data_IF_251452193463
#
_entry.id   IF_251452193463
#
_cell.length_a   1.000
_cell.length_b   1.000
_cell.length_c   1.000
_cell.angle_alpha   90.00
_cell.angle_beta   90.00
_cell.angle_gamma   90.00
#
_symmetry.space_group_name_H-M   'P 1'
#
loop_
_entity.id
_entity.type
_entity.pdbx_description
1 polymer ?
#
# COMPACT_ATOMS: atom_id res chain seq x y z
N UNK A 1 0.00 7.02 -24.09
CA UNK A 1 -0.08 7.17 -22.86
C UNK A 1 0.79 8.18 -22.72
N UNK A 2 0.79 9.33 -21.19
CA UNK A 2 1.80 10.04 -20.76
C UNK A 2 3.24 9.65 -20.23
N UNK A 3 4.08 9.58 -20.10
CA UNK A 3 4.92 8.45 -19.96
C UNK A 3 5.34 9.06 -18.84
N UNK A 4 4.96 8.67 -17.57
CA UNK A 4 5.15 8.41 -15.77
C UNK A 4 7.18 8.23 -15.58
N UNK A 5 7.29 9.85 -15.39
CA UNK A 5 8.67 9.46 -14.66
C UNK A 5 8.46 9.16 -13.00
N UNK A 6 9.35 8.17 -13.14
CA UNK A 6 9.23 7.09 -11.28
C UNK A 6 10.37 7.71 -10.83
N UNK A 7 10.83 8.03 -9.56
CA UNK A 7 12.04 8.87 -8.97
C UNK A 7 11.45 7.95 -7.30
N UNK A 8 12.92 7.91 -6.97
CA UNK A 8 12.80 7.18 -5.60
C UNK A 8 13.83 7.86 -5.14
N UNK A 9 14.02 7.47 -3.58
CA UNK A 9 15.12 7.88 -2.67
C UNK A 9 14.90 7.29 -1.23
N UNK A 10 16.02 6.77 -0.57
CA UNK A 10 16.10 6.95 0.62
C UNK A 10 17.07 7.89 1.55
N UNK A 11 15.60 8.25 3.17
CA UNK A 11 16.20 9.49 3.82
C UNK A 11 16.26 8.84 4.80
N UNK A 12 16.84 8.93 6.30
CA UNK A 12 16.89 9.25 7.61
C UNK A 12 15.63 9.76 8.09
N UNK A 13 14.60 8.92 8.75
CA UNK A 13 13.40 9.77 9.26
C UNK A 13 13.91 10.12 11.13
N UNK A 14 14.88 9.77 11.29
CA UNK A 14 15.44 10.33 12.76
C UNK A 14 16.00 11.08 12.65
N UNK A 15 16.86 11.78 11.70
CA UNK A 15 18.23 12.47 12.29
C UNK A 15 17.83 13.61 10.76
N UNK A 16 16.82 13.90 10.19
CA UNK A 16 16.69 15.24 9.36
C UNK A 16 14.89 16.07 9.79
N UNK A 17 15.44 17.04 9.45
CA UNK A 17 14.02 17.74 9.17
C UNK A 17 13.22 17.69 8.22
N UNK A 18 13.62 16.60 7.42
CA UNK A 18 13.14 15.96 5.96
C UNK A 18 13.47 17.00 4.92
N UNK A 19 14.66 18.39 4.92
CA UNK A 19 14.75 19.08 3.62
C UNK A 19 15.85 19.46 2.80
N UNK A 20 16.31 17.30 2.81
CA UNK A 20 16.96 17.27 1.52
C UNK A 20 15.82 16.63 0.53
N UNK A 21 15.04 15.53 0.94
CA UNK A 21 14.06 15.16 0.59
C UNK A 21 12.95 16.22 0.08
N UNK A 22 12.45 17.33 0.48
CA UNK A 22 11.97 18.33 0.61
C UNK A 22 12.08 19.36 -0.70
N UNK A 23 13.33 19.66 -0.56
CA UNK A 23 14.15 20.63 -1.45
C UNK A 23 13.89 20.27 -2.47
N UNK A 24 14.37 18.86 -3.15
CA UNK A 24 14.43 17.75 -4.29
C UNK A 24 13.21 17.97 -5.03
N UNK A 25 11.98 17.64 -4.26
CA UNK A 25 10.55 17.59 -4.59
C UNK A 25 9.76 18.30 -5.11
N UNK A 26 10.18 19.77 -3.99
CA UNK A 26 9.73 21.44 -3.85
C UNK A 26 10.35 21.61 -5.66
N UNK A 27 11.65 21.25 -6.22
CA UNK A 27 12.18 22.37 -7.21
C UNK A 27 12.08 21.50 -8.51
N UNK A 28 11.99 20.12 -8.59
CA UNK A 28 12.22 19.46 -9.64
C UNK A 28 10.74 18.69 -10.24
N UNK A 29 10.30 18.14 -8.69
CA UNK A 29 8.77 17.04 -8.47
C UNK A 29 9.91 15.89 -8.87
N UNK A 30 11.32 15.55 -8.69
CA UNK A 30 11.25 14.52 -8.45
C UNK A 30 12.86 13.84 -7.12
N UNK A 31 12.78 13.10 -7.18
CA UNK A 31 13.99 12.52 -6.29
C UNK A 31 15.01 11.81 -7.13
N UNK A 32 16.25 11.94 -6.10
CA UNK A 32 17.59 11.90 -6.39
C UNK A 32 17.65 10.23 -6.79
N UNK A 33 17.04 8.93 -6.74
CA UNK A 33 16.87 8.21 -7.57
C UNK A 33 18.62 7.41 -6.61
N UNK A 34 18.59 7.82 -5.27
CA UNK A 34 20.33 7.65 -4.66
C UNK A 34 19.34 6.66 -3.70
N UNK A 35 19.93 5.07 -3.43
CA UNK A 35 19.45 4.22 -2.08
C UNK A 35 20.51 4.05 -1.34
N UNK A 36 20.26 4.99 -0.41
CA UNK A 36 21.63 5.46 0.80
C UNK A 36 21.49 4.39 2.27
N UNK A 37 22.22 3.59 2.65
CA UNK A 37 22.59 2.98 3.99
C UNK A 37 21.67 1.45 4.10
N UNK A 38 21.97 0.97 4.91
CA UNK A 38 21.84 -0.31 5.68
C UNK A 38 21.33 0.00 7.18
N UNK A 39 21.34 1.17 7.78
CA UNK A 39 20.39 1.39 8.99
C UNK A 39 19.14 2.45 8.76
N UNK A 40 18.25 2.18 9.75
CA UNK A 40 17.14 2.76 9.64
C UNK A 40 17.06 4.09 8.66
N UNK A 41 15.85 3.64 7.73
CA UNK A 41 15.77 4.48 6.56
C UNK A 41 13.93 4.29 6.25
N UNK A 42 13.95 5.92 5.87
CA UNK A 42 12.62 5.94 5.09
C UNK A 42 12.82 5.60 3.29
N UNK A 43 11.61 5.37 2.95
CA UNK A 43 11.81 5.58 1.59
C UNK A 43 10.78 6.25 0.78
N UNK A 44 11.08 7.07 -0.21
CA UNK A 44 10.12 8.35 -0.94
C UNK A 44 9.94 7.37 -2.11
N UNK A 45 8.89 7.77 -2.95
CA UNK A 45 8.21 7.23 -4.16
C UNK A 45 7.65 8.47 -4.59
N UNK A 46 8.19 8.59 -6.40
CA UNK A 46 7.34 10.04 -6.82
C UNK A 46 6.78 9.57 -7.97
N UNK A 47 5.50 9.58 -8.76
CA UNK A 47 5.95 9.54 -10.09
C UNK A 47 5.29 10.75 -10.32
N UNK A 48 5.77 11.48 -11.53
CA UNK A 48 5.84 12.69 -12.09
C UNK A 48 5.04 12.50 -13.66
N UNK A 49 3.88 13.37 -14.06
CA UNK A 49 3.71 12.96 -15.53
C UNK A 49 3.01 14.15 -15.91
N UNK A 50 2.94 14.46 -16.93
CA UNK A 50 2.19 15.69 -17.53
C UNK A 50 0.59 15.48 -18.20
N UNK A 51 0.00 16.53 -18.23
CA UNK A 51 -1.41 16.53 -18.37
C UNK A 51 -2.20 17.47 -18.54
N UNK A 52 -2.59 17.06 -20.05
CA UNK A 52 -3.26 18.60 -20.91
C UNK A 52 -4.67 18.62 -19.84
N UNK A 53 -4.77 19.93 -20.46
CA UNK A 53 -6.18 20.80 -20.34
C UNK A 53 -7.44 19.15 -19.71
N UNK A 54 -7.94 18.88 -20.03
CA UNK A 54 -8.99 18.18 -19.32
C UNK A 54 -8.66 16.82 -19.28
N UNK A 55 -7.51 16.77 -19.46
CA UNK A 55 -6.98 15.24 -19.06
C UNK A 55 -7.06 14.70 -17.99
N UNK A 56 -6.81 13.44 -17.36
CA UNK A 56 -6.99 12.69 -16.36
C UNK A 56 -6.29 11.47 -16.46
N UNK A 57 -5.50 11.28 -15.19
CA UNK A 57 -5.13 10.20 -15.82
C UNK A 57 -4.61 9.44 -14.18
N UNK A 58 -4.21 7.71 -13.54
CA UNK A 58 -4.07 7.40 -12.54
C UNK A 58 -2.62 6.43 -12.90
N UNK A 59 -2.32 7.21 -10.96
CA UNK A 59 -1.16 6.56 -10.68
C UNK A 59 -1.46 5.80 -9.47
N UNK A 60 -0.94 4.11 -9.31
CA UNK A 60 -1.56 3.66 -8.44
C UNK A 60 0.28 3.38 -7.73
N UNK A 61 -0.36 3.32 -6.20
CA UNK A 61 1.17 2.79 -5.35
C UNK A 61 0.95 1.77 -4.82
N UNK A 62 1.43 0.90 -4.17
CA UNK A 62 1.38 -0.24 -3.55
C UNK A 62 2.22 -0.44 -2.06
N UNK A 63 1.46 -0.13 -0.99
CA UNK A 63 1.92 -0.78 0.26
C UNK A 63 2.17 -2.00 0.42
N UNK A 64 3.25 -2.93 1.16
CA UNK A 64 3.07 -3.80 1.17
C UNK A 64 4.28 -4.56 2.36
N UNK A 65 3.46 -4.95 3.32
CA UNK A 65 4.45 -5.94 4.94
C UNK A 65 4.81 -7.54 4.70
N UNK A 66 6.16 -7.66 3.81
CA UNK A 66 6.29 -9.01 4.00
C UNK A 66 7.24 -9.65 5.45
N UNK A 67 6.28 -10.23 6.55
CA UNK A 67 6.69 -10.76 7.48
C UNK A 67 6.04 -12.13 7.24
N UNK A 68 6.88 -13.01 6.69
CA UNK A 68 5.51 -14.07 6.12
C UNK A 68 5.63 -15.35 7.53
N UNK A 69 6.62 -14.98 8.52
CA UNK A 69 6.58 -15.51 9.81
C UNK A 69 6.40 -14.64 10.91
N UNK A 70 5.51 -15.76 11.93
CA UNK A 70 5.20 -15.09 13.25
C UNK A 70 5.67 -15.99 14.04
N UNK A 71 6.03 -15.51 15.37
CA UNK A 71 6.73 -16.21 16.49
C UNK A 71 5.90 -16.20 17.63
N UNK A 72 5.46 -17.07 18.24
CA UNK A 72 4.43 -17.53 19.81
C UNK A 72 5.48 -17.81 20.90
N UNK A 73 5.08 -17.19 22.08
CA UNK A 73 5.68 -18.08 23.28
C UNK A 73 7.39 -17.50 23.26
N UNK A 74 7.32 -16.40 23.53
CA UNK A 74 8.62 -15.75 23.25
C UNK A 74 9.56 -16.66 22.17
N UNK A 75 8.87 -16.79 21.53
CA UNK A 75 10.21 -17.25 20.07
C UNK A 75 10.09 -18.82 20.35
N UNK A 76 9.32 -19.61 20.97
CA UNK A 76 9.70 -20.73 20.71
C UNK A 76 8.86 -21.60 19.91
N UNK A 77 7.60 -20.97 19.09
CA UNK A 77 6.78 -21.27 18.17
C UNK A 77 6.84 -20.39 17.06
N UNK A 78 7.58 -21.10 15.60
CA UNK A 78 6.98 -20.50 14.53
C UNK A 78 6.03 -20.55 13.72
N UNK A 79 5.15 -20.21 13.05
CA UNK A 79 3.82 -20.19 11.85
C UNK A 79 3.92 -19.61 10.65
N UNK A 80 3.82 -20.13 10.03
CA UNK A 80 3.73 -19.14 7.90
C UNK A 80 2.33 -18.35 8.52
N UNK A 81 2.31 -17.26 7.72
CA UNK A 81 0.67 -16.32 7.90
C UNK A 81 0.27 -17.22 6.57
N UNK A 82 -1.02 -16.87 6.89
CA UNK A 82 -1.81 -17.84 5.73
C UNK A 82 -0.88 -17.17 4.10
N UNK A 83 -1.05 -15.82 4.06
CA UNK A 83 -0.86 -15.33 2.92
C UNK A 83 0.19 -15.65 2.03
N UNK A 84 1.26 -16.50 2.87
CA UNK A 84 2.67 -17.09 1.91
C UNK A 84 1.94 -18.27 1.14
N UNK A 85 1.09 -18.98 1.29
CA UNK A 85 0.47 -20.03 0.32
C UNK A 85 0.58 -19.38 -1.12
N UNK A 86 0.04 -18.23 -1.28
CA UNK A 86 0.49 -17.99 -2.66
C UNK A 86 1.09 -16.88 -3.12
N UNK A 87 1.83 -16.84 -2.47
CA UNK A 87 3.11 -15.41 -2.77
C UNK A 87 4.45 -16.10 -2.36
N UNK A 88 4.77 -17.10 -1.33
CA UNK A 88 5.98 -17.60 -0.89
C UNK A 88 6.07 -16.97 0.22
N UNK A 89 7.31 -17.89 0.96
CA UNK A 89 7.56 -17.19 2.33
C UNK A 89 9.49 -16.62 2.55
N UNK A 90 10.21 -16.44 1.38
CA UNK A 90 11.61 -16.22 0.74
C UNK A 90 11.71 -14.68 0.46
N UNK A 91 13.00 -14.08 0.68
CA UNK A 91 12.96 -12.88 0.93
C UNK A 91 12.49 -12.39 -0.35
N UNK A 92 12.80 -13.17 -1.76
CA UNK A 92 12.43 -12.73 -2.95
C UNK A 92 10.85 -12.59 -3.79
N UNK A 93 10.33 -13.25 -2.32
CA UNK A 93 9.34 -13.66 -2.98
C UNK A 93 7.75 -12.05 -2.21
N UNK A 94 8.51 -11.16 -1.99
CA UNK A 94 7.56 -9.90 -1.53
C UNK A 94 7.46 -9.55 -3.31
N UNK A 95 8.29 -9.71 -4.26
CA UNK A 95 8.04 -9.35 -5.49
C UNK A 95 6.27 -10.36 -6.01
N UNK A 96 6.34 -10.88 -5.67
CA UNK A 96 4.85 -11.79 -5.64
C UNK A 96 3.94 -11.20 -5.67
N UNK A 97 4.39 -10.92 -4.15
CA UNK A 97 3.02 -10.32 -3.43
C UNK A 97 2.72 -8.04 -4.03
N UNK A 98 3.54 -8.01 -4.00
CA UNK A 98 3.49 -6.41 -4.99
C UNK A 98 3.01 -6.90 -6.31
N UNK A 99 3.46 -7.73 -6.89
CA UNK A 99 2.84 -7.73 -8.37
C UNK A 99 1.22 -8.25 -8.13
N UNK A 100 0.79 -9.14 -7.45
CA UNK A 100 -0.12 -9.45 -7.32
C UNK A 100 -0.92 -8.70 -6.95
N UNK A 101 -0.70 -7.61 -5.28
CA UNK A 101 -1.66 -6.65 -5.32
C UNK A 101 -1.62 -5.52 -6.41
N UNK A 102 -0.34 -5.57 -7.35
CA UNK A 102 -0.91 -4.31 -8.86
C UNK A 102 -1.58 -5.08 -9.55
N UNK A 103 -1.34 -6.03 -9.68
CA UNK A 103 -2.16 -6.76 -11.25
C UNK A 103 -3.90 -7.10 -10.87
N UNK A 104 -4.20 -7.40 -9.25
CA UNK A 104 -5.47 -7.94 -9.23
C UNK A 104 -6.11 -6.47 -8.36
N UNK A 105 -5.75 -5.25 -8.39
CA UNK A 105 -6.11 -4.53 -7.56
C UNK A 105 -7.79 -3.77 -8.32
N UNK A 106 -7.84 -3.89 -9.20
CA UNK A 106 -9.48 -3.50 -10.10
C UNK A 106 -10.28 -4.73 -9.92
N UNK A 107 -10.01 -6.35 -9.91
CA UNK A 107 -10.49 -6.93 -9.46
C UNK A 107 -11.21 -7.18 -8.16
N UNK A 108 -10.34 -6.95 -7.50
CA UNK A 108 -10.25 -6.83 -5.90
C UNK A 108 -11.56 -5.71 -5.68
N UNK A 109 -11.10 -4.41 -6.09
CA UNK A 109 -12.28 -3.30 -6.06
C UNK A 109 -13.76 -3.73 -6.05
N UNK A 110 -13.45 -4.83 -7.76
CA UNK A 110 -14.87 -4.74 -8.41
C UNK A 110 -15.50 -6.03 -7.07
N UNK A 111 -14.99 -6.64 -6.82
CA UNK A 111 -15.50 -7.49 -5.66
C UNK A 111 -15.75 -6.61 -4.08
N UNK A 112 -15.18 -5.69 -4.16
CA UNK A 112 -15.52 -5.03 -2.83
C UNK A 112 -16.95 -3.97 -3.45
N UNK A 113 -17.07 -3.79 -4.35
CA UNK A 113 -18.45 -3.25 -4.81
C UNK A 113 -19.26 -3.59 -4.60
N UNK A 114 -19.20 -4.81 -5.25
CA UNK A 114 -20.02 -5.75 -5.38
C UNK A 114 -20.67 -6.51 -4.53
N UNK A 115 -19.65 -6.71 -3.30
CA UNK A 115 -20.42 -7.11 -1.68
C UNK A 115 -21.01 -5.80 -1.18
N UNK A 116 -20.67 -4.92 -1.23
CA UNK A 116 -21.05 -3.39 -0.52
C UNK A 116 -22.40 -2.99 -1.17
N UNK A 117 -22.63 -3.21 -2.28
CA UNK A 117 -23.87 -2.83 -3.17
C UNK A 117 -25.12 -2.54 -2.78
N UNK A 118 -25.44 -4.26 -2.62
CA UNK A 118 -26.37 -4.27 -1.89
C UNK A 118 -27.40 -3.69 -0.71
N UNK A 119 -26.23 -3.42 -0.04
CA UNK A 119 -26.40 -2.30 1.49
C UNK A 119 -26.53 -1.18 0.70
N UNK A 120 -25.40 -0.78 0.11
CA UNK A 120 -25.81 0.92 -0.28
C UNK A 120 -26.38 1.40 -1.07
N UNK A 121 -27.32 0.51 -1.95
CA UNK A 121 -28.52 0.93 -2.57
C UNK A 121 -29.99 0.56 -2.10
N UNK A 122 -29.79 0.24 -1.01
CA UNK A 122 -31.02 0.16 0.02
C UNK A 122 -31.40 1.43 0.36
N UNK A 123 -32.22 2.09 -0.30
CA UNK A 123 -32.89 3.27 -0.10
C UNK A 123 -33.83 3.43 1.30
N UNK A 124 -34.29 1.84 1.77
CA UNK A 124 -34.99 1.83 3.65
C UNK A 124 -33.89 1.72 3.97
N UNK A 125 -32.54 1.92 4.58
CA UNK A 125 -32.21 1.71 5.16
C UNK A 125 -31.09 3.68 5.42
N UNK A 126 -31.16 4.27 7.08
CA UNK A 126 -30.74 4.85 6.85
C UNK A 126 -29.00 5.07 6.35
N UNK A 127 -29.11 6.56 6.25
CA UNK A 127 -27.28 6.87 6.08
C UNK A 127 -26.50 6.29 6.97
N UNK A 128 -26.65 6.93 7.95
CA UNK A 128 -25.63 6.49 8.97
C UNK A 128 -25.36 5.14 9.38
N UNK A 129 -26.98 4.57 9.25
CA UNK A 129 -26.39 2.90 9.61
C UNK A 129 -25.73 2.44 8.60
N UNK A 130 -25.76 2.76 7.06
CA UNK A 130 -24.52 1.89 6.08
C UNK A 130 -23.45 2.34 6.36
N UNK A 131 -22.89 3.39 6.70
CA UNK A 131 -21.54 3.91 7.00
C UNK A 131 -21.40 2.80 8.33
N UNK A 132 -22.05 3.03 9.75
CA UNK A 132 -21.34 1.95 10.37
C UNK A 132 -21.26 0.57 10.05
N UNK A 133 -22.01 0.01 9.50
CA UNK A 133 -21.85 -1.69 9.27
C UNK A 133 -20.67 -2.03 8.25
N UNK A 134 -20.21 -1.41 7.45
CA UNK A 134 -18.98 -1.45 6.89
C UNK A 134 -17.93 -0.86 8.06
N UNK A 135 -17.71 0.41 8.47
CA UNK A 135 -16.48 0.63 9.21
C UNK A 135 -16.40 -0.15 10.26
N UNK A 136 -17.11 -1.00 11.08
CA UNK A 136 -16.86 -1.71 12.09
C UNK A 136 -16.98 -2.90 11.84
N UNK A 137 -16.61 -3.48 10.20
CA UNK A 137 -16.06 -4.60 10.15
C UNK A 137 -14.35 -4.41 10.10
N UNK A 138 -13.46 -3.35 10.50
CA UNK A 138 -12.12 -2.95 10.95
C UNK A 138 -11.50 -4.29 11.38
N UNK A 139 -12.82 -4.26 12.95
CA UNK A 139 -12.24 -5.45 13.63
C UNK A 139 -12.09 -6.72 13.37
N UNK A 140 -12.62 -7.18 12.35
CA UNK A 140 -12.30 -8.54 11.63
C UNK A 140 -10.55 -8.63 11.20
N UNK A 141 -10.09 -7.54 10.83
CA UNK A 141 -8.69 -7.25 10.31
C UNK A 141 -7.50 -6.95 12.05
N UNK A 142 -8.29 -6.15 12.77
CA UNK A 142 -7.71 -5.28 13.64
C UNK A 142 -7.38 -6.35 14.87
N UNK A 143 -8.29 -7.60 15.23
CA UNK A 143 -8.49 -8.36 16.41
C UNK A 143 -7.89 -9.02 16.24
N UNK A 144 -6.68 -9.31 15.86
CA UNK A 144 -5.36 -9.92 15.79
C UNK A 144 -5.15 -11.52 15.43
N UNK A 145 -6.05 -11.11 14.04
CA UNK A 145 -6.96 -12.71 13.71
C UNK A 145 -5.20 -13.18 13.10
N UNK A 146 -5.50 -14.47 13.25
CA UNK A 146 -3.68 -15.48 13.37
C UNK A 146 -4.33 -16.02 11.78
#
# INVERSE_FOLDING_TARGET
MSDATITYATFNPSSATGDDLWDSLAKTGTLSGELWGREELGIAVSSRFHLEGSASTTCNFCLAWFMPQVAFGAKTRYYKRFYTRYVGDEDGDIENLVTRAIKERDAWRSEIEKWQNPILSDDSLPEWYRSAIFNELYYVVDGSTM
#
